data_IF_950733395327
#
_entry.id   IF_950733395327
#
_cell.length_a   1.000
_cell.length_b   1.000
_cell.length_c   1.000
_cell.angle_alpha   90.00
_cell.angle_beta   90.00
_cell.angle_gamma   90.00
#
_symmetry.space_group_name_H-M   'P 1'
#
loop_
_entity.id
_entity.type
_entity.pdbx_description
1 polymer ?
#
# COMPACT_ATOMS: atom_id res chain seq x y z
N UNK A 1 -15.57 3.32 14.24
CA UNK A 1 -15.36 3.56 12.59
C UNK A 1 -15.79 2.29 11.90
N UNK A 2 -16.76 3.23 10.85
CA UNK A 2 -16.54 1.61 9.49
C UNK A 2 -15.77 1.62 8.56
N UNK A 3 -15.19 0.11 8.68
CA UNK A 3 -14.24 -0.70 8.04
C UNK A 3 -14.32 -0.67 6.63
N UNK A 4 -15.67 -0.95 6.31
CA UNK A 4 -16.16 -0.98 4.92
C UNK A 4 -15.90 0.48 4.03
N UNK A 5 -16.41 1.69 5.02
CA UNK A 5 -15.89 3.20 4.33
C UNK A 5 -14.74 3.13 4.06
N UNK A 6 -13.39 2.99 4.70
CA UNK A 6 -12.00 2.74 4.20
C UNK A 6 -11.80 2.16 3.77
N UNK A 7 -12.47 0.57 3.08
CA UNK A 7 -12.45 -0.45 2.31
C UNK A 7 -12.47 -0.08 0.90
N UNK A 8 -14.04 0.71 0.69
CA UNK A 8 -14.27 1.59 -0.44
C UNK A 8 -13.45 2.78 -0.92
N UNK A 9 -13.43 3.56 0.08
CA UNK A 9 -11.58 4.56 -0.17
C UNK A 9 -10.44 3.72 -0.44
N UNK A 10 -9.83 2.91 -0.20
CA UNK A 10 -8.19 2.16 -0.43
C UNK A 10 -9.12 1.16 -1.94
N UNK A 11 -9.78 0.71 -2.21
CA UNK A 11 -10.18 0.36 -3.49
C UNK A 11 -10.44 1.32 -4.66
N UNK A 12 -11.46 2.20 -4.02
CA UNK A 12 -11.19 3.13 -5.73
C UNK A 12 -10.07 3.95 -5.36
N UNK A 13 -9.29 4.26 -4.67
CA UNK A 13 -7.64 4.86 -4.96
C UNK A 13 -6.95 4.02 -5.74
N UNK A 14 -7.10 2.67 -5.47
CA UNK A 14 -6.05 1.57 -5.74
C UNK A 14 -6.43 1.47 -7.70
N UNK A 15 -7.70 1.68 -7.85
CA UNK A 15 -8.29 1.54 -9.03
C UNK A 15 -8.04 3.29 -9.94
N UNK A 16 -7.84 4.05 -9.29
CA UNK A 16 -7.46 5.00 -9.93
C UNK A 16 -6.14 5.05 -10.30
N UNK A 17 -5.01 4.78 -9.57
CA UNK A 17 -3.89 4.43 -9.92
C UNK A 17 -3.57 3.36 -11.15
N UNK A 18 -4.29 2.67 -11.27
CA UNK A 18 -4.83 0.94 -12.06
C UNK A 18 -5.24 1.72 -13.54
N UNK A 19 -6.04 2.86 -13.22
CA UNK A 19 -6.67 3.83 -14.57
C UNK A 19 -5.50 4.57 -15.38
N UNK A 20 -4.47 4.83 -14.49
CA UNK A 20 -2.87 5.76 -15.04
C UNK A 20 -1.86 4.43 -15.55
N UNK A 21 -2.16 3.07 -15.29
CA UNK A 21 -1.38 2.03 -15.51
C UNK A 21 0.01 2.26 -14.69
N UNK A 22 -0.17 2.85 -13.33
CA UNK A 22 0.69 2.45 -12.38
C UNK A 22 0.12 1.22 -11.70
N UNK A 23 1.60 0.88 -11.40
CA UNK A 23 1.55 -0.62 -10.65
C UNK A 23 1.19 0.20 -9.22
N UNK A 24 0.19 -0.73 -8.63
CA UNK A 24 -0.09 -0.24 -7.06
C UNK A 24 -0.55 -1.71 -6.38
N UNK A 25 -0.83 -1.68 -5.08
CA UNK A 25 -0.84 -2.93 -4.05
C UNK A 25 -1.54 -2.41 -2.94
N UNK A 26 -2.35 -2.90 -2.61
CA UNK A 26 -2.96 -1.77 -0.88
C UNK A 26 -1.86 -3.15 -0.06
N UNK A 27 -1.55 -2.48 1.13
CA UNK A 27 -0.49 -3.13 1.74
C UNK A 27 -0.45 -2.76 3.28
N UNK A 28 -1.06 -3.47 4.30
CA UNK A 28 -0.90 -3.34 5.78
C UNK A 28 0.90 -2.79 6.05
N UNK A 29 1.64 -3.64 5.68
CA UNK A 29 2.85 -3.09 6.24
C UNK A 29 3.30 -1.59 6.00
N UNK A 30 2.80 -0.93 5.09
CA UNK A 30 3.16 0.22 4.52
C UNK A 30 2.71 1.06 5.62
N UNK A 31 1.17 0.67 6.16
CA UNK A 31 0.67 1.43 7.36
C UNK A 31 0.94 1.07 8.52
N UNK A 32 1.92 0.21 9.14
CA UNK A 32 2.39 -0.49 9.98
C UNK A 32 3.53 0.96 10.31
N UNK A 33 4.52 1.04 8.91
CA UNK A 33 5.45 1.12 9.35
C UNK A 33 5.28 3.30 8.93
N UNK A 34 4.37 3.59 8.81
CA UNK A 34 3.43 4.95 8.75
C UNK A 34 3.29 4.86 10.56
N UNK A 35 2.99 4.08 11.08
CA UNK A 35 2.62 4.46 12.68
C UNK A 35 3.87 4.38 13.07
N UNK A 36 4.94 3.54 13.10
CA UNK A 36 6.18 3.29 13.14
C UNK A 36 6.90 4.54 13.33
N UNK A 37 6.87 5.47 12.05
CA UNK A 37 7.56 6.55 11.95
C UNK A 37 6.46 7.55 12.07
N UNK A 38 5.59 7.40 12.96
CA UNK A 38 4.97 8.62 13.93
C UNK A 38 3.98 9.65 12.67
N UNK A 39 4.24 9.22 11.58
CA UNK A 39 3.14 10.15 10.54
C UNK A 39 1.90 10.37 10.21
N UNK A 40 1.34 8.76 11.00
CA UNK A 40 -0.37 8.98 11.29
C UNK A 40 -0.65 8.28 12.89
N UNK A 41 -1.38 8.88 13.14
CA UNK A 41 -2.07 8.31 14.62
C UNK A 41 -3.54 7.63 14.14
N UNK A 42 -3.52 6.34 14.03
CA UNK A 42 -4.87 5.61 13.98
C UNK A 42 -4.52 4.45 14.12
N UNK A 43 -6.04 3.39 14.63
CA UNK A 43 -6.42 2.26 14.62
C UNK A 43 -6.11 1.35 13.84
N UNK A 44 -6.08 1.45 12.24
CA UNK A 44 -6.13 0.99 11.14
C UNK A 44 -5.48 1.73 10.21
N UNK A 45 -3.72 1.11 9.54
CA UNK A 45 -3.44 1.80 8.78
C UNK A 45 -3.32 0.81 7.44
N UNK A 46 -3.54 1.36 6.48
CA UNK A 46 -3.01 1.14 4.85
C UNK A 46 -2.34 1.43 4.13
N UNK A 47 -1.54 0.85 3.55
CA UNK A 47 -0.76 2.22 2.06
C UNK A 47 -0.99 1.75 0.68
N UNK A 48 -0.91 2.71 -0.17
CA UNK A 48 -0.82 2.20 -1.59
C UNK A 48 0.25 2.51 -2.30
N UNK A 49 1.41 1.51 -1.81
CA UNK A 49 2.39 2.36 -2.93
C UNK A 49 2.50 1.96 -4.11
N UNK A 50 2.87 3.12 -4.73
CA UNK A 50 2.84 3.76 -5.98
C UNK A 50 3.86 3.56 -6.91
N UNK A 51 4.19 2.72 -7.96
CA UNK A 51 5.46 2.79 -8.83
C UNK A 51 4.94 3.24 -10.43
N UNK A 52 5.94 3.55 -10.72
CA UNK A 52 6.31 4.41 -12.05
C UNK A 52 7.54 3.86 -12.47
N UNK A 53 7.77 2.21 -13.01
CA UNK A 53 8.87 2.36 -13.88
C UNK A 53 9.04 0.80 -14.46
N UNK A 54 9.94 0.72 -15.34
CA UNK A 54 10.20 -0.50 -16.18
C UNK A 54 9.55 -1.99 -15.77
N UNK A 55 9.87 -2.17 -14.52
CA UNK A 55 9.32 -3.35 -13.79
C UNK A 55 8.96 -2.86 -12.44
N UNK A 56 7.68 -3.79 -11.94
CA UNK A 56 7.29 -3.23 -10.55
C UNK A 56 7.96 -3.44 -9.70
N UNK A 57 7.95 -2.76 -8.88
CA UNK A 57 8.65 -2.85 -7.11
C UNK A 57 8.37 -4.18 -6.65
N UNK A 58 7.43 -4.48 -7.01
CA UNK A 58 6.79 -5.54 -5.98
C UNK A 58 8.00 -6.94 -6.24
N UNK A 59 8.21 -7.14 -7.65
CA UNK A 59 9.20 -8.50 -7.87
C UNK A 59 10.71 -8.17 -7.41
N UNK A 60 11.12 -7.47 -7.51
CA UNK A 60 12.23 -7.39 -7.00
C UNK A 60 12.51 -7.71 -5.62
N UNK A 61 11.96 -7.72 -4.91
CA UNK A 61 11.72 -8.32 -3.40
C UNK A 61 12.52 -9.54 -3.44
N UNK A 62 13.79 -9.28 -2.83
CA UNK A 62 14.60 -10.66 -2.42
C UNK A 62 13.52 -11.17 -1.47
N UNK A 63 13.48 -12.44 -1.18
CA UNK A 63 12.61 -12.98 -0.12
C UNK A 63 13.82 -13.19 0.82
N UNK A 64 13.40 -13.19 2.13
CA UNK A 64 14.72 -13.32 3.43
C UNK A 64 15.35 -14.53 3.21
N UNK A 65 16.64 -14.02 3.20
CA UNK A 65 17.27 -15.42 3.32
C UNK A 65 16.80 -16.44 4.37
N UNK A 66 16.64 -17.54 4.27
CA UNK A 66 16.05 -18.28 5.66
C UNK A 66 17.61 -18.71 6.44
N UNK A 67 17.92 -18.52 7.75
CA UNK A 67 18.92 -18.74 8.35
C UNK A 67 18.81 -19.89 9.17
#
# INVERSE_FOLDING_TARGET
MRMMDIGVALSSAAKSASLLNIDNRVQQRVGAAARALGYINCEVAMGIPISISGKSIFYDRKAACKI
#
